data_IF_431555807875
#
_entry.id   IF_431555807875
#
_cell.length_a   1.000
_cell.length_b   1.000
_cell.length_c   1.000
_cell.angle_alpha   90.00
_cell.angle_beta   90.00
_cell.angle_gamma   90.00
#
_symmetry.space_group_name_H-M   'P 1'
#
loop_
_entity.id
_entity.type
_entity.pdbx_description
1 polymer ?
#
# COMPACT_ATOMS: atom_id res chain seq x y z
N UNK A 1 36.89 -24.83 26.92
CA UNK A 1 37.00 -23.04 27.13
C UNK A 1 37.89 -22.74 27.51
N UNK A 2 38.57 -21.27 27.28
CA UNK A 2 39.53 -21.02 28.02
C UNK A 2 38.83 -19.51 28.42
N UNK A 3 39.30 -18.97 29.74
CA UNK A 3 39.05 -17.77 30.17
C UNK A 3 39.49 -16.58 29.03
N UNK A 4 40.45 -16.57 28.75
CA UNK A 4 41.54 -15.84 27.81
C UNK A 4 40.31 -15.13 26.46
N UNK A 5 40.07 -16.36 26.17
CA UNK A 5 38.51 -16.38 24.66
C UNK A 5 37.50 -15.46 24.99
N UNK A 6 36.97 -15.96 26.54
CA UNK A 6 35.70 -14.69 26.89
C UNK A 6 36.02 -13.80 27.09
N UNK A 7 37.51 -13.06 27.70
CA UNK A 7 37.96 -11.92 27.64
C UNK A 7 37.87 -11.15 26.32
N UNK A 8 38.36 -12.23 24.99
CA UNK A 8 38.26 -11.68 24.06
C UNK A 8 36.70 -11.21 23.32
N UNK A 9 35.93 -12.14 23.43
CA UNK A 9 34.54 -12.07 23.65
C UNK A 9 33.73 -10.59 23.93
N UNK A 10 34.47 -9.80 25.44
CA UNK A 10 33.96 -9.04 26.34
C UNK A 10 34.50 -7.67 24.92
N UNK A 11 35.73 -7.89 24.91
CA UNK A 11 36.50 -6.73 23.88
C UNK A 11 35.77 -6.79 22.78
N UNK A 12 35.43 -7.81 22.19
CA UNK A 12 34.82 -7.74 20.63
C UNK A 12 33.65 -6.99 20.31
N UNK A 13 32.90 -7.53 21.84
CA UNK A 13 31.41 -6.95 21.88
C UNK A 13 31.18 -5.06 22.22
N UNK A 14 32.14 -4.39 23.34
CA UNK A 14 32.90 -3.45 23.71
C UNK A 14 33.20 -2.73 22.47
N UNK A 15 34.22 -3.05 21.40
CA UNK A 15 34.31 -2.64 20.30
C UNK A 15 33.20 -1.90 19.20
N UNK A 16 32.39 -3.08 19.07
CA UNK A 16 31.25 -3.65 17.94
C UNK A 16 30.84 -2.44 18.73
N UNK A 17 30.19 -2.07 20.26
CA UNK A 17 29.13 -1.10 20.07
C UNK A 17 29.88 -0.21 20.37
N UNK A 18 30.87 0.46 20.50
CA UNK A 18 31.13 1.57 20.50
C UNK A 18 31.76 1.97 19.00
N UNK A 19 31.75 1.08 18.26
CA UNK A 19 31.56 1.59 16.60
C UNK A 19 30.37 1.85 15.65
N UNK A 20 29.09 1.60 16.54
CA UNK A 20 27.90 1.53 15.81
C UNK A 20 27.93 3.18 15.87
N UNK A 21 27.30 4.23 14.59
CA UNK A 21 27.22 5.25 14.31
C UNK A 21 25.46 5.35 14.58
N UNK A 22 24.67 4.85 14.88
CA UNK A 22 23.51 4.70 14.88
C UNK A 22 22.77 3.95 15.50
N UNK A 23 21.49 3.67 16.06
CA UNK A 23 20.76 2.63 16.70
C UNK A 23 20.80 1.30 16.06
N UNK A 24 20.31 1.32 14.52
CA UNK A 24 20.43 0.13 14.08
C UNK A 24 21.63 -0.84 14.01
N UNK A 25 22.63 0.11 13.39
CA UNK A 25 23.77 -0.66 13.53
C UNK A 25 24.42 -0.86 15.26
N UNK A 26 23.91 -0.60 16.15
CA UNK A 26 23.88 -1.15 17.45
C UNK A 26 23.02 -2.45 17.72
N UNK A 27 21.79 -2.27 16.64
CA UNK A 27 20.73 -3.61 17.14
C UNK A 27 21.67 -4.90 16.62
N UNK A 28 22.24 -4.37 14.84
CA UNK A 28 22.66 -5.85 14.71
C UNK A 28 23.90 -6.08 15.52
N UNK A 29 24.71 -5.25 16.17
CA UNK A 29 25.92 -5.40 16.81
C UNK A 29 25.79 -6.11 18.22
N UNK A 30 24.55 -5.44 18.61
CA UNK A 30 23.58 -6.27 19.64
C UNK A 30 23.15 -7.97 19.90
N UNK A 31 23.20 -8.03 18.58
CA UNK A 31 22.22 -9.98 18.17
C UNK A 31 23.55 -10.58 17.76
N UNK A 32 24.74 -9.99 17.30
CA UNK A 32 26.34 -10.48 17.25
C UNK A 32 26.53 -10.86 18.50
N UNK A 33 26.86 -10.09 19.49
CA UNK A 33 27.36 -10.38 20.54
C UNK A 33 26.17 -10.75 21.77
N UNK A 34 24.89 -10.34 21.93
CA UNK A 34 24.26 -11.23 22.93
C UNK A 34 22.94 -11.76 22.76
N UNK A 35 22.83 -12.25 21.19
CA UNK A 35 22.03 -13.06 20.45
C UNK A 35 22.32 -14.70 20.71
N UNK A 36 21.01 -15.12 20.63
CA UNK A 36 21.13 -16.82 21.05
C UNK A 36 22.23 -17.76 20.25
N UNK A 37 22.89 -16.44 19.36
CA UNK A 37 23.76 -17.57 18.69
C UNK A 37 25.20 -16.74 18.52
N UNK A 38 25.32 -16.38 19.49
CA UNK A 38 26.17 -15.43 19.95
C UNK A 38 27.67 -16.32 21.14
N UNK A 39 28.96 -15.97 21.09
CA UNK A 39 29.77 -17.15 21.44
C UNK A 39 29.72 -16.85 22.88
N UNK A 40 29.02 -15.92 23.44
CA UNK A 40 28.84 -16.24 24.77
C UNK A 40 27.40 -16.72 25.71
N UNK A 41 26.29 -16.80 24.71
CA UNK A 41 25.40 -17.37 25.06
C UNK A 41 25.35 -19.03 24.49
N UNK A 42 26.11 -19.24 23.47
CA UNK A 42 26.45 -20.78 23.49
C UNK A 42 27.78 -21.15 24.23
N UNK A 43 28.90 -20.97 25.00
CA UNK A 43 29.63 -20.76 26.24
C UNK A 43 28.21 -21.10 27.27
N UNK A 44 27.35 -20.49 27.59
CA UNK A 44 26.67 -20.21 28.78
C UNK A 44 25.89 -21.53 29.03
N UNK A 45 25.16 -22.38 27.72
CA UNK A 45 24.46 -23.45 27.11
C UNK A 45 25.67 -24.90 27.48
N UNK A 46 26.96 -24.59 26.85
CA UNK A 46 27.73 -25.48 27.04
C UNK A 46 28.40 -25.55 28.71
N UNK A 47 27.94 -24.56 30.11
CA UNK A 47 27.93 -25.05 31.29
C UNK A 47 27.86 -26.28 31.39
N UNK A 48 26.30 -26.86 30.96
CA UNK A 48 25.47 -28.32 31.28
C UNK A 48 26.45 -29.60 31.74
N UNK A 49 27.86 -29.70 30.15
CA UNK A 49 28.54 -30.49 30.19
C UNK A 49 29.44 -30.15 31.20
N UNK A 50 30.01 -29.50 31.77
CA UNK A 50 31.35 -29.07 32.77
C UNK A 50 30.72 -30.14 34.14
N UNK A 51 32.28 -30.86 34.58
CA UNK A 51 32.38 -31.02 36.14
C UNK A 51 32.16 -29.43 37.25
N UNK A 52 31.07 -30.48 37.97
CA UNK A 52 30.64 -29.26 39.08
C UNK A 52 31.57 -28.14 39.91
N UNK A 53 33.15 -28.14 39.68
CA UNK A 53 34.04 -27.45 40.13
C UNK A 53 34.04 -26.30 38.58
N UNK A 54 34.37 -27.01 37.84
CA UNK A 54 34.45 -26.12 36.59
C UNK A 54 33.39 -25.40 36.50
N UNK A 55 32.01 -25.86 36.47
CA UNK A 55 31.12 -24.79 36.22
C UNK A 55 30.35 -23.95 36.99
N UNK A 56 31.18 -23.71 38.39
CA UNK A 56 31.41 -23.04 39.31
C UNK A 56 32.14 -21.86 38.93
N UNK A 57 33.52 -22.04 38.35
CA UNK A 57 34.06 -21.03 38.27
C UNK A 57 33.72 -20.62 36.69
N UNK A 58 33.97 -20.97 36.09
CA UNK A 58 33.31 -20.99 34.47
C UNK A 58 32.03 -20.18 34.16
N UNK A 59 30.69 -20.32 35.10
CA UNK A 59 29.63 -19.70 35.40
C UNK A 59 30.18 -18.23 36.07
N UNK A 60 30.83 -18.20 37.11
CA UNK A 60 31.22 -16.79 37.39
C UNK A 60 31.68 -15.75 36.55
N UNK A 61 32.79 -16.42 35.48
CA UNK A 61 33.17 -15.69 34.69
C UNK A 61 32.28 -15.17 33.33
N UNK A 62 31.47 -16.13 32.94
CA UNK A 62 30.40 -16.03 32.03
C UNK A 62 29.37 -14.82 32.43
N UNK A 63 28.98 -15.49 33.60
CA UNK A 63 28.09 -13.99 34.66
C UNK A 63 28.85 -12.52 34.52
N UNK A 64 30.11 -12.23 35.08
CA UNK A 64 30.92 -10.90 35.05
C UNK A 64 31.31 -10.77 33.63
N UNK A 65 31.59 -11.72 32.38
CA UNK A 65 31.57 -10.75 31.11
C UNK A 65 29.90 -10.88 30.51
N UNK A 66 28.88 -11.37 30.90
CA UNK A 66 28.03 -10.62 30.12
C UNK A 66 27.29 -9.73 30.94
N UNK A 67 27.56 -9.15 32.70
CA UNK A 67 27.19 -7.81 32.85
C UNK A 67 27.67 -7.02 32.28
N UNK A 68 29.33 -7.06 31.84
CA UNK A 68 30.02 -6.38 31.35
C UNK A 68 29.47 -5.65 29.77
N UNK A 69 29.33 -6.87 28.94
CA UNK A 69 28.65 -6.72 27.72
C UNK A 69 27.17 -6.28 28.04
N UNK A 70 26.85 -6.18 29.09
CA UNK A 70 25.17 -5.15 29.09
C UNK A 70 25.32 -4.09 29.05
N UNK A 71 25.98 -3.48 30.27
CA UNK A 71 26.62 -2.45 30.81
C UNK A 71 27.27 -1.52 29.53
N UNK A 72 28.20 -2.18 28.43
CA UNK A 72 29.07 -1.66 27.43
C UNK A 72 27.85 -1.20 26.62
N UNK A 73 26.69 -2.46 26.28
CA UNK A 73 25.85 -1.79 25.61
C UNK A 73 24.41 -0.94 25.62
N UNK A 74 24.72 -0.65 27.11
CA UNK A 74 23.51 0.37 27.75
C UNK A 74 24.27 1.88 27.82
N UNK A 75 25.72 2.19 27.87
CA UNK A 75 25.88 3.10 27.71
C UNK A 75 26.44 3.32 26.55
N UNK A 76 26.26 2.25 25.06
CA UNK A 76 26.28 3.37 23.75
C UNK A 76 24.78 2.76 23.58
N UNK A 77 24.36 2.66 23.46
CA UNK A 77 22.38 3.16 23.80
C UNK A 77 22.15 4.18 24.36
N UNK A 78 22.55 4.75 25.41
CA UNK A 78 22.40 6.37 25.88
C UNK A 78 23.11 7.25 25.35
N UNK A 79 23.92 6.75 24.70
CA UNK A 79 25.04 8.10 23.88
C UNK A 79 24.16 8.06 22.47
N UNK A 80 23.82 7.34 21.80
CA UNK A 80 23.00 6.85 20.65
C UNK A 80 21.88 7.68 20.84
N UNK A 81 21.01 7.46 21.88
CA UNK A 81 19.56 7.89 22.34
C UNK A 81 19.75 9.25 22.08
N UNK A 82 20.80 10.04 22.99
CA UNK A 82 20.89 11.29 23.62
C UNK A 82 21.17 11.79 22.07
N UNK A 83 22.16 11.82 21.13
CA UNK A 83 22.79 11.96 20.04
C UNK A 83 21.38 12.58 18.90
N UNK A 84 20.63 11.44 18.58
CA UNK A 84 19.02 11.24 18.11
C UNK A 84 18.36 12.17 18.73
N UNK A 85 18.41 12.34 20.15
CA UNK A 85 16.96 13.37 20.72
C UNK A 85 17.76 14.72 20.57
N UNK A 86 19.00 14.80 20.60
CA UNK A 86 19.64 16.08 20.48
C UNK A 86 19.35 16.43 18.72
N UNK A 87 19.91 15.64 17.90
CA UNK A 87 19.18 15.69 16.50
C UNK A 87 17.75 16.41 16.16
N UNK A 88 17.03 15.44 16.74
CA UNK A 88 15.17 15.48 16.71
C UNK A 88 15.31 17.01 16.93
N UNK A 89 15.66 17.15 18.30
CA UNK A 89 15.20 18.95 18.90
C UNK A 89 16.11 19.51 17.82
N UNK A 90 17.25 19.77 17.47
CA UNK A 90 17.49 20.60 16.72
C UNK A 90 16.77 20.97 15.26
N UNK A 91 16.30 19.46 14.59
CA UNK A 91 15.67 19.51 12.91
C UNK A 91 13.93 19.88 12.82
N UNK A 92 13.72 19.42 14.36
CA UNK A 92 11.96 20.16 14.81
C UNK A 92 11.66 20.87 15.49
N UNK A 93 12.87 22.30 15.32
CA UNK A 93 12.45 23.30 16.09
C UNK A 93 11.03 24.23 15.23
N UNK A 94 10.10 24.73 16.25
CA UNK A 94 9.38 25.08 16.00
C UNK A 94 8.74 26.36 16.94
N UNK A 95 8.61 27.44 15.67
CA UNK A 95 8.72 28.60 16.40
C UNK A 95 7.67 28.83 17.05
N UNK A 96 7.60 29.25 18.55
CA UNK A 96 6.14 29.16 19.28
C UNK A 96 5.55 30.65 19.00
N UNK A 97 6.70 31.45 18.96
CA UNK A 97 6.16 32.60 18.80
C UNK A 97 4.93 32.76 17.81
N UNK A 98 4.97 32.03 16.80
CA UNK A 98 4.15 32.07 15.60
C UNK A 98 2.45 32.22 16.37
N UNK A 99 1.71 33.03 15.50
CA UNK A 99 0.29 33.37 16.17
C UNK A 99 -0.44 32.05 16.06
N UNK A 100 -1.08 31.16 17.23
CA UNK A 100 -1.65 30.22 17.03
C UNK A 100 -3.28 30.15 16.98
N UNK A 101 -3.61 31.12 16.97
CA UNK A 101 -5.25 32.20 16.53
C UNK A 101 -5.05 32.30 15.50
N UNK A 102 -4.90 31.53 14.04
CA UNK A 102 -5.12 31.22 12.85
C UNK A 102 -6.67 31.39 12.42
N UNK A 103 -7.53 31.67 12.01
CA UNK A 103 -8.65 30.88 11.60
C UNK A 103 -8.22 30.28 10.31
N UNK A 104 -8.62 29.08 10.74
CA UNK A 104 -8.71 27.79 9.70
C UNK A 104 -9.73 27.57 8.87
N UNK A 105 -8.89 27.99 7.40
CA UNK A 105 -9.85 27.90 6.52
C UNK A 105 -10.03 26.16 6.19
N UNK A 106 -11.29 26.25 5.77
CA UNK A 106 -11.68 25.09 4.98
C UNK A 106 -10.48 23.98 3.82
N UNK A 107 -10.70 22.80 4.15
CA UNK A 107 -9.52 22.49 2.97
C UNK A 107 -10.55 20.93 2.37
N UNK A 108 -10.51 20.79 1.05
CA UNK A 108 -10.55 19.22 0.31
C UNK A 108 -9.98 18.54 1.48
N UNK A 109 -10.67 17.16 1.38
CA UNK A 109 -9.95 16.18 1.73
C UNK A 109 -9.32 15.50 0.72
N UNK A 110 -8.05 14.84 1.20
CA UNK A 110 -7.09 14.56 0.17
C UNK A 110 -7.71 13.58 -0.97
N UNK A 111 -8.53 12.61 -0.93
CA UNK A 111 -9.01 11.54 -1.73
C UNK A 111 -10.10 12.77 -2.79
N UNK A 112 -10.71 13.70 -1.89
CA UNK A 112 -11.79 14.40 -3.26
C UNK A 112 -10.85 14.95 -3.77
N UNK A 113 -9.47 15.97 -3.53
CA UNK A 113 -8.23 16.76 -4.14
C UNK A 113 -8.23 15.27 -5.81
N UNK A 114 -7.60 14.26 -5.25
CA UNK A 114 -6.84 13.04 -6.28
C UNK A 114 -8.16 12.71 -7.02
N UNK A 115 -9.33 12.85 -6.32
CA UNK A 115 -10.37 12.62 -7.33
C UNK A 115 -10.74 13.53 -8.75
N UNK A 116 -10.63 14.38 -7.78
CA UNK A 116 -10.70 15.44 -9.30
C UNK A 116 -9.83 15.93 -9.88
N UNK A 117 -8.96 15.72 -9.48
CA UNK A 117 -7.50 15.63 -10.46
C UNK A 117 -7.47 14.48 -11.56
N UNK A 118 -7.67 13.47 -11.13
CA UNK A 118 -8.09 12.18 -12.52
C UNK A 118 -8.85 12.59 -13.04
N UNK A 119 -10.32 12.80 -12.09
CA UNK A 119 -11.13 13.22 -13.25
C UNK A 119 -11.43 14.31 -14.42
N UNK A 120 -10.78 15.05 -14.05
CA UNK A 120 -10.33 16.33 -15.04
C UNK A 120 -8.92 16.03 -15.77
N UNK A 121 -7.99 15.03 -15.63
CA UNK A 121 -7.60 14.55 -16.19
C UNK A 121 -8.04 13.77 -18.00
N UNK A 122 -8.75 12.71 -17.26
CA UNK A 122 -9.90 12.34 -18.35
C UNK A 122 -11.25 12.88 -19.05
N UNK A 123 -11.59 13.99 -18.63
CA UNK A 123 -12.22 15.15 -19.24
C UNK A 123 -11.67 15.82 -20.74
N UNK A 124 -10.15 16.04 -20.01
CA UNK A 124 -9.30 16.57 -21.27
C UNK A 124 -9.18 16.11 -22.12
N UNK A 125 -9.30 14.33 -21.83
CA UNK A 125 -8.99 13.35 -22.62
C UNK A 125 -10.14 13.09 -23.62
N UNK A 126 -11.42 13.65 -23.43
CA UNK A 126 -12.67 13.68 -23.87
C UNK A 126 -13.09 12.14 -22.83
N UNK A 127 -13.24 11.97 -22.48
CA UNK A 127 -13.98 10.76 -21.59
C UNK A 127 -15.45 11.63 -20.89
N UNK A 128 -16.23 10.71 -20.91
CA UNK A 128 -17.41 11.44 -19.66
C UNK A 128 -17.23 10.90 -18.56
N UNK A 129 -17.63 11.71 -17.76
CA UNK A 129 -17.25 11.59 -16.38
C UNK A 129 -18.85 10.72 -15.38
N UNK A 130 -18.80 9.58 -15.46
CA UNK A 130 -20.40 8.75 -14.75
C UNK A 130 -19.83 8.30 -13.68
N UNK A 131 -21.31 8.58 -12.94
CA UNK A 131 -21.46 8.25 -11.64
C UNK A 131 -22.73 7.17 -11.22
N UNK A 132 -22.45 6.29 -10.45
CA UNK A 132 -23.18 5.35 -10.31
C UNK A 132 -23.72 4.99 -8.42
N UNK A 133 -25.00 4.46 -8.60
CA UNK A 133 -25.17 3.73 -7.15
C UNK A 133 -24.00 3.04 -6.03
N UNK A 134 -24.33 3.32 -5.11
CA UNK A 134 -23.38 2.39 -3.90
C UNK A 134 -23.48 0.97 -3.65
N UNK A 135 -25.06 1.55 -3.41
CA UNK A 135 -25.49 -0.26 -3.29
C UNK A 135 -26.34 -0.45 -4.40
N UNK A 136 -25.51 -1.66 -5.07
CA UNK A 136 -25.82 -2.77 -6.14
C UNK A 136 -26.37 -3.65 -6.70
N UNK A 137 -27.18 -4.29 -7.44
CA UNK A 137 -27.77 -5.37 -7.99
C UNK A 137 -26.10 -6.47 -8.08
N UNK A 138 -26.16 -7.60 -7.38
CA UNK A 138 -25.56 -8.69 -7.66
C UNK A 138 -25.52 -9.31 -9.29
N UNK A 139 -26.07 -8.69 -9.88
CA UNK A 139 -26.28 -8.87 -11.46
C UNK A 139 -25.19 -7.76 -11.98
N UNK A 140 -25.19 -6.64 -11.65
CA UNK A 140 -24.52 -5.74 -12.45
C UNK A 140 -22.85 -5.90 -11.79
N UNK A 141 -23.07 -6.06 -10.49
CA UNK A 141 -21.91 -6.04 -9.51
C UNK A 141 -21.03 -7.40 -10.06
N UNK A 142 -21.34 -8.68 -10.74
CA UNK A 142 -20.63 -9.86 -10.88
C UNK A 142 -21.29 -10.87 -11.52
N UNK A 143 -22.79 -11.05 -12.29
CA UNK A 143 -22.78 -11.79 -13.61
C UNK A 143 -22.57 -11.18 -14.98
N UNK A 144 -22.74 -9.59 -15.20
CA UNK A 144 -22.83 -8.66 -16.19
C UNK A 144 -20.96 -8.86 -16.14
N UNK A 145 -20.35 -8.91 -15.30
CA UNK A 145 -18.82 -8.97 -15.28
C UNK A 145 -18.82 -9.85 -15.53
N UNK A 146 -18.86 -11.29 -16.21
CA UNK A 146 -18.40 -12.51 -16.50
C UNK A 146 -17.91 -13.34 -15.32
N UNK A 147 -18.12 -12.85 -13.98
CA UNK A 147 -17.89 -13.22 -12.63
C UNK A 147 -18.70 -14.43 -12.26
N UNK A 148 -17.86 -15.70 -12.27
CA UNK A 148 -19.01 -16.81 -11.70
C UNK A 148 -18.95 -17.20 -10.40
N UNK A 149 -20.81 -17.52 -10.12
CA UNK A 149 -21.06 -17.73 -8.90
C UNK A 149 -20.63 -18.68 -7.74
N UNK A 150 -19.35 -19.24 -8.22
CA UNK A 150 -18.82 -19.71 -7.45
C UNK A 150 -16.86 -19.29 -7.30
N UNK A 151 -16.79 -17.68 -7.66
CA UNK A 151 -15.85 -17.25 -7.58
C UNK A 151 -15.88 -16.38 -6.20
N UNK A 152 -14.65 -16.67 -5.55
CA UNK A 152 -14.13 -16.21 -3.95
C UNK A 152 -14.89 -14.75 -3.68
N UNK A 153 -14.45 -13.99 -4.57
CA UNK A 153 -15.13 -12.61 -4.14
C UNK A 153 -16.64 -12.30 -4.02
N UNK A 154 -17.72 -13.72 -4.18
CA UNK A 154 -19.10 -13.44 -4.07
C UNK A 154 -19.16 -14.14 -2.81
N UNK A 155 -18.18 -14.40 -1.77
CA UNK A 155 -18.54 -14.95 -0.69
C UNK A 155 -18.63 -13.69 0.00
N UNK A 156 -19.28 -13.77 1.59
CA UNK A 156 -19.86 -13.03 2.41
C UNK A 156 -18.29 -12.36 3.34
N UNK A 157 -17.08 -13.08 2.81
CA UNK A 157 -15.70 -12.52 3.50
C UNK A 157 -15.33 -11.55 2.73
N UNK A 158 -15.87 -11.50 1.39
CA UNK A 158 -14.79 -10.31 0.45
C UNK A 158 -16.12 -9.03 0.04
N UNK A 159 -17.43 -9.70 0.32
CA UNK A 159 -18.46 -8.58 0.08
C UNK A 159 -19.73 -8.55 0.54
N UNK A 160 -19.47 -7.11 0.93
CA UNK A 160 -20.86 -6.67 1.75
C UNK A 160 -22.25 -6.97 1.02
N UNK A 161 -23.04 -8.20 1.74
CA UNK A 161 -24.58 -8.31 1.35
C UNK A 161 -25.63 -7.48 2.20
N UNK A 162 -26.21 -7.17 1.56
CA UNK A 162 -27.43 -6.01 2.07
C UNK A 162 -29.06 -7.23 2.63
N UNK A 163 -29.18 -7.18 3.78
CA UNK A 163 -29.94 -7.66 4.41
C UNK A 163 -31.72 -7.19 3.49
N UNK A 164 -32.67 -8.68 2.97
CA UNK A 164 -32.21 -9.94 3.65
C UNK A 164 -31.60 -10.24 2.40
N UNK A 165 -30.47 -11.15 2.26
CA UNK A 165 -29.03 -11.96 1.46
C UNK A 165 -30.70 -11.92 0.18
N UNK A 166 -31.46 -12.73 0.36
CA UNK A 166 -32.16 -13.14 -1.13
C UNK A 166 -32.64 -12.04 -1.54
N UNK A 167 -32.62 -10.72 -1.09
CA UNK A 167 -32.53 -9.63 -2.20
C UNK A 167 -31.44 -9.03 -2.94
N UNK A 168 -30.41 -10.28 -3.47
CA UNK A 168 -29.16 -9.89 -4.51
C UNK A 168 -28.75 -8.48 -4.61
N UNK A 169 -28.83 -7.85 -3.21
CA UNK A 169 -28.37 -6.71 -3.30
C UNK A 169 -26.51 -6.43 -2.41
N UNK A 170 -26.03 -5.75 -3.24
CA UNK A 170 -24.63 -5.74 -2.10
C UNK A 170 -23.89 -4.16 -2.75
N UNK A 171 -23.27 -3.78 -0.97
CA UNK A 171 -22.12 -2.96 -1.90
C UNK A 171 -20.99 -2.98 -2.78
N UNK A 172 -20.98 -2.25 -3.59
CA UNK A 172 -20.30 -2.22 -5.25
C UNK A 172 -19.32 -2.92 -4.72
N UNK A 173 -18.59 -3.87 -5.06
CA UNK A 173 -17.09 -3.96 -4.66
C UNK A 173 -15.94 -3.33 -5.28
N UNK A 174 -16.26 -2.43 -6.63
CA UNK A 174 -15.82 -1.94 -7.86
C UNK A 174 -16.79 -1.00 -8.22
N UNK A 175 -16.30 -0.05 -8.66
CA UNK A 175 -16.92 0.61 -10.02
C UNK A 175 -17.54 -0.02 -11.29
N UNK A 176 -17.09 -1.01 -11.30
CA UNK A 176 -17.19 -1.56 -12.96
C UNK A 176 -18.91 -1.50 -13.16
N UNK A 177 -19.96 -1.75 -12.15
CA UNK A 177 -20.94 -1.47 -12.38
C UNK A 177 -21.53 -0.38 -12.89
N UNK A 178 -20.52 0.58 -12.98
CA UNK A 178 -21.55 1.83 -13.41
C UNK A 178 -20.77 2.03 -15.00
N UNK A 179 -19.55 1.34 -15.68
CA UNK A 179 -19.14 0.86 -17.18
C UNK A 179 -20.35 0.38 -17.64
N UNK A 180 -20.93 -1.12 -16.82
CA UNK A 180 -22.08 -1.89 -17.26
C UNK A 180 -23.50 -0.71 -17.79
N UNK A 181 -23.68 -0.06 -16.72
CA UNK A 181 -24.50 0.94 -16.59
C UNK A 181 -24.68 1.53 -17.85
N UNK A 182 -23.22 2.27 -18.44
CA UNK A 182 -23.35 3.02 -19.10
C UNK A 182 -23.62 2.62 -20.77
N UNK A 183 -22.92 0.81 -20.67
CA UNK A 183 -23.22 0.06 -22.09
C UNK A 183 -24.38 -0.36 -21.85
N UNK A 184 -25.13 -0.44 -21.42
CA UNK A 184 -26.52 -0.70 -21.61
C UNK A 184 -27.42 0.20 -22.25
N UNK A 185 -27.14 1.69 -21.42
CA UNK A 185 -27.63 2.64 -21.84
C UNK A 185 -27.14 3.68 -23.19
N UNK A 186 -25.73 3.56 -23.55
CA UNK A 186 -25.25 3.78 -24.20
C UNK A 186 -24.85 3.52 -25.47
N UNK A 187 -24.61 3.68 -26.95
CA UNK A 187 -24.05 3.08 -27.96
C UNK A 187 -22.70 3.41 -28.14
N UNK A 188 -21.77 2.57 -28.25
CA UNK A 188 -20.42 3.03 -28.56
C UNK A 188 -20.41 4.25 -29.88
N UNK A 189 -19.49 4.67 -29.98
CA UNK A 189 -18.51 5.07 -28.98
C UNK A 189 -18.32 5.38 -27.91
N UNK A 190 -17.46 4.58 -26.81
CA UNK A 190 -18.23 4.78 -25.25
C UNK A 190 -16.71 4.79 -25.00
N UNK A 191 -16.21 6.27 -24.25
CA UNK A 191 -15.29 6.65 -23.20
C UNK A 191 -15.82 7.21 -22.20
N UNK A 192 -15.80 6.38 -21.19
CA UNK A 192 -16.15 7.01 -20.18
C UNK A 192 -14.87 6.84 -18.23
N UNK A 193 -15.05 7.75 -17.35
CA UNK A 193 -14.29 7.89 -16.58
C UNK A 193 -15.96 7.28 -15.40
N UNK A 194 -15.18 6.54 -14.15
CA UNK A 194 -16.19 6.01 -13.34
C UNK A 194 -15.34 6.04 -11.71
N UNK A 195 -15.00 7.30 -11.38
CA UNK A 195 -14.43 7.50 -9.85
C UNK A 195 -15.71 6.65 -8.88
N UNK A 196 -15.50 6.60 -7.70
CA UNK A 196 -16.43 6.22 -6.75
C UNK A 196 -15.77 5.44 -5.51
N UNK A 197 -16.83 5.08 -4.67
CA UNK A 197 -16.59 4.65 -2.90
C UNK A 197 -16.87 3.41 -3.42
N UNK A 198 -16.14 2.53 -2.96
CA UNK A 198 -16.24 0.34 -3.26
C UNK A 198 -15.98 0.22 -1.54
N UNK A 199 -16.45 -1.14 -1.56
CA UNK A 199 -16.57 -1.68 -0.39
C UNK A 199 -16.14 -3.21 -0.35
N UNK A 200 -15.15 -3.97 0.43
CA UNK A 200 -14.84 -4.80 0.52
C UNK A 200 -15.14 -5.28 2.07
N UNK A 201 -14.76 -6.43 2.06
CA UNK A 201 -15.25 -7.23 3.51
C UNK A 201 -13.78 -7.42 4.15
N UNK A 202 -13.09 -6.33 3.74
CA UNK A 202 -11.24 -6.21 4.68
C UNK A 202 -11.24 -5.60 5.48
N UNK A 203 -10.63 -6.10 6.77
CA UNK A 203 -10.14 -5.38 8.23
C UNK A 203 -9.08 -4.39 7.18
N UNK A 204 -9.30 -3.43 8.35
CA UNK A 204 -8.79 -1.99 8.69
C UNK A 204 -7.29 -2.10 8.94
N UNK A 205 -6.41 -1.81 7.97
CA UNK A 205 -4.89 -2.20 8.39
C UNK A 205 -4.10 -1.22 7.49
N UNK A 206 -2.60 -1.04 7.49
CA UNK A 206 -1.98 -0.09 7.00
C UNK A 206 -2.26 -0.09 5.64
N UNK A 207 -2.59 -1.07 5.22
CA UNK A 207 -2.73 -1.32 3.48
C UNK A 207 -4.29 -1.33 2.75
N UNK A 208 -4.82 -1.49 3.95
CA UNK A 208 -6.19 -1.88 3.17
C UNK A 208 -7.33 -1.39 4.22
N UNK A 209 -8.72 -1.07 3.92
CA UNK A 209 -9.46 -0.21 4.11
C UNK A 209 -10.97 -0.93 3.86
N UNK A 210 -12.08 -1.22 4.24
CA UNK A 210 -13.36 -1.68 4.16
C UNK A 210 -13.69 -0.72 3.05
N UNK A 211 -13.61 0.02 3.37
CA UNK A 211 -14.41 1.08 2.46
C UNK A 211 -13.20 2.11 1.59
N UNK A 212 -13.59 2.33 0.47
CA UNK A 212 -12.00 3.07 -0.32
C UNK A 212 -12.91 3.56 -1.66
N UNK A 213 -11.50 4.38 -2.00
CA UNK A 213 -12.26 4.61 -3.47
C UNK A 213 -11.44 4.33 -4.80
N UNK A 214 -12.19 3.71 -5.91
CA UNK A 214 -11.48 3.29 -7.18
C UNK A 214 -11.73 4.66 -8.48
N UNK A 215 -10.93 4.91 -8.91
CA UNK A 215 -11.10 5.36 -10.35
C UNK A 215 -11.13 4.18 -11.66
N UNK A 216 -12.01 3.59 -12.41
CA UNK A 216 -11.90 2.95 -13.22
C UNK A 216 -12.25 4.24 -14.75
N UNK A 217 -11.82 3.37 -16.07
CA UNK A 217 -12.28 3.98 -17.14
C UNK A 217 -12.71 2.51 -17.93
N UNK A 218 -13.53 3.30 -19.16
CA UNK A 218 -13.85 2.36 -20.27
C UNK A 218 -13.81 3.07 -21.47
N UNK A 219 -13.45 2.28 -22.44
CA UNK A 219 -13.12 2.69 -23.52
C UNK A 219 -13.75 1.73 -24.62
N UNK A 220 -14.73 2.03 -25.56
CA UNK A 220 -15.62 0.78 -26.58
C UNK A 220 -15.48 2.09 -27.66
N UNK A 221 -14.86 1.21 -28.97
CA UNK A 221 -15.08 1.75 -30.18
C UNK A 221 -14.29 0.63 -31.19
N UNK A 222 -14.39 0.99 -32.50
CA UNK A 222 -13.81 -0.04 -33.39
C UNK A 222 -12.31 0.35 -33.71
N UNK A 223 -12.04 -0.88 -33.62
CA UNK A 223 -10.47 -1.41 -33.67
C UNK A 223 -9.77 -0.48 -32.29
N UNK A 224 -10.28 -0.52 -31.59
CA UNK A 224 -9.48 -0.60 -29.88
C UNK A 224 -8.45 -1.49 -30.04
N UNK A 225 -7.29 -1.62 -28.61
CA UNK A 225 -6.09 -2.46 -29.01
C UNK A 225 -5.23 -2.46 -27.53
N UNK A 226 -4.60 -3.24 -27.20
CA UNK A 226 -4.22 -2.98 -25.68
C UNK A 226 -2.96 -2.04 -25.97
N UNK A 227 -2.60 -1.87 -27.20
CA UNK A 227 -1.50 -0.15 -27.46
C UNK A 227 -1.96 0.82 -26.98
N UNK A 228 -3.44 0.66 -27.24
CA UNK A 228 -4.42 2.07 -26.91
C UNK A 228 -4.34 2.19 -25.44
N UNK A 229 -4.42 0.97 -24.52
CA UNK A 229 -4.67 0.77 -23.16
C UNK A 229 -3.43 1.46 -22.87
N UNK A 230 -1.92 0.86 -23.62
CA UNK A 230 -1.07 0.93 -22.51
C UNK A 230 -0.60 2.44 -22.96
N UNK A 231 -0.75 3.00 -23.96
CA UNK A 231 -0.29 4.32 -24.03
C UNK A 231 -1.68 5.70 -23.51
N UNK A 232 -2.80 5.00 -22.98
CA UNK A 232 -3.83 5.65 -22.01
C UNK A 232 -3.25 5.89 -20.66
N UNK A 233 -2.39 4.35 -20.43
CA UNK A 233 -2.37 4.50 -18.79
C UNK A 233 -0.91 4.98 -18.50
N UNK A 234 -0.05 4.77 -19.89
CA UNK A 234 1.24 5.82 -19.96
C UNK A 234 1.84 7.38 -19.61
N UNK A 235 0.23 7.98 -20.28
CA UNK A 235 -0.01 9.25 -20.49
C UNK A 235 -0.63 9.58 -18.52
N UNK A 236 -1.49 8.36 -18.39
CA UNK A 236 -2.09 8.42 -16.77
C UNK A 236 -0.97 8.38 -15.77
N UNK A 237 -0.18 7.67 -16.14
CA UNK A 237 0.71 7.77 -15.16
C UNK A 237 2.16 8.59 -15.04
N UNK A 238 2.24 9.39 -16.09
CA UNK A 238 3.41 10.10 -15.80
C UNK A 238 2.28 11.55 -15.47
N UNK A 239 1.03 11.74 -15.92
CA UNK A 239 0.47 12.91 -15.27
C UNK A 239 0.29 12.61 -13.49
N UNK A 240 0.01 11.36 -13.10
CA UNK A 240 0.10 11.32 -11.79
C UNK A 240 1.58 11.36 -10.84
N UNK A 241 2.25 10.96 -11.43
CA UNK A 241 3.67 10.87 -10.26
C UNK A 241 4.97 11.44 -11.37
N UNK A 242 4.48 12.17 -12.33
CA UNK A 242 5.94 13.08 -12.99
C UNK A 242 6.11 12.02 -14.69
N UNK A 243 7.41 13.54 -15.26
CA UNK A 243 7.35 12.91 -16.31
C UNK A 243 8.43 11.54 -16.79
N UNK A 244 8.79 11.02 -15.71
CA UNK A 244 10.19 10.34 -15.73
C UNK A 244 9.73 8.85 -15.36
N UNK A 245 8.46 8.64 -14.93
CA UNK A 245 7.83 7.46 -14.21
C UNK A 245 7.45 6.89 -15.79
N UNK A 246 7.83 5.06 -15.54
CA UNK A 246 7.61 4.62 -16.76
C UNK A 246 6.72 3.50 -16.17
N UNK A 247 5.95 3.08 -17.05
CA UNK A 247 4.74 1.75 -16.58
C UNK A 247 5.35 0.36 -17.33
N UNK A 248 4.72 -0.43 -16.63
CA UNK A 248 5.00 -2.16 -17.31
C UNK A 248 3.18 -2.90 -17.02
N UNK A 249 2.75 -3.44 -18.11
CA UNK A 249 1.96 -4.50 -18.04
C UNK A 249 2.70 -5.82 -17.82
N UNK A 250 2.32 -6.43 -16.60
CA UNK A 250 2.38 -8.18 -16.20
C UNK A 250 0.94 -8.60 -16.62
N UNK A 251 1.36 -9.81 -17.61
CA UNK A 251 -0.16 -10.62 -17.54
C UNK A 251 -0.71 -11.18 -16.21
N UNK A 252 -1.84 -10.85 -15.72
CA UNK A 252 -2.95 -10.97 -14.92
C UNK A 252 -4.02 -11.75 -15.36
N UNK A 253 -4.59 -12.02 -14.46
CA UNK A 253 -6.55 -12.85 -14.69
C UNK A 253 -7.47 -12.21 -13.85
N UNK A 254 -8.54 -11.31 -14.98
CA UNK A 254 -10.25 -10.59 -14.46
C UNK A 254 -10.92 -11.48 -15.30
N UNK A 255 -12.20 -12.04 -14.78
CA UNK A 255 -13.53 -12.31 -15.52
C UNK A 255 -13.97 -11.64 -16.83
N UNK A 256 -13.62 -10.22 -16.03
CA UNK A 256 -14.17 -9.43 -17.30
C UNK A 256 -13.19 -8.51 -18.18
N UNK A 257 -11.86 -9.45 -18.39
CA UNK A 257 -11.21 -8.54 -19.22
C UNK A 257 -10.57 -10.16 -19.75
N UNK A 258 -9.60 -9.61 -21.33
CA UNK A 258 -9.31 -11.02 -22.28
C UNK A 258 -8.68 -10.25 -23.04
N UNK A 259 -7.02 -10.05 -22.91
CA UNK A 259 -6.11 -10.64 -22.41
C UNK A 259 -6.44 -9.50 -20.82
N UNK A 260 -5.66 -9.50 -19.81
CA UNK A 260 -6.03 -8.92 -18.81
C UNK A 260 -4.37 -8.69 -18.06
N UNK A 261 -4.26 -7.88 -17.60
CA UNK A 261 -3.21 -7.26 -17.14
C UNK A 261 -2.86 -6.65 -16.10
N UNK A 262 -1.78 -6.58 -14.93
CA UNK A 262 -2.03 -5.75 -13.82
C UNK A 262 -0.93 -4.72 -14.71
N UNK A 263 -0.82 -3.18 -13.96
CA UNK A 263 0.04 -2.12 -14.23
C UNK A 263 0.74 -2.02 -13.52
N UNK A 264 1.77 -1.51 -13.44
CA UNK A 264 3.13 -0.92 -12.64
C UNK A 264 3.40 -0.14 -12.68
N UNK A 265 3.92 0.52 -12.23
CA UNK A 265 5.11 1.87 -12.29
C UNK A 265 5.96 1.75 -11.47
N UNK A 266 7.19 2.25 -12.24
CA UNK A 266 8.74 2.34 -12.08
C UNK A 266 8.75 4.08 -11.22
N UNK A 267 8.31 3.59 -9.72
CA UNK A 267 8.98 5.28 -8.99
C UNK A 267 9.46 5.06 -7.39
N UNK A 268 10.01 6.14 -7.23
CA UNK A 268 10.89 5.87 -5.93
C UNK A 268 12.25 4.41 -6.21
N UNK A 269 12.85 4.36 -7.07
CA UNK A 269 13.50 3.13 -7.11
C UNK A 269 12.72 2.10 -7.11
N UNK A 270 11.67 1.81 -7.17
CA UNK A 270 11.26 0.21 -7.29
C UNK A 270 9.73 0.47 -8.23
N UNK A 271 9.61 -1.05 -8.39
CA UNK A 271 8.41 -1.40 -8.90
C UNK A 271 7.52 -1.36 -8.44
N UNK A 272 6.01 -0.66 -8.26
CA UNK A 272 4.74 -0.51 -7.56
C UNK A 272 3.68 -0.91 -8.50
N UNK A 273 2.73 -2.14 -7.86
CA UNK A 273 1.56 -2.26 -8.78
C UNK A 273 1.05 -1.10 -8.43
N UNK A 274 0.19 -0.59 -8.97
CA UNK A 274 -0.16 0.53 -9.23
C UNK A 274 -2.13 0.17 -9.38
N UNK A 275 -2.60 -0.88 -10.76
CA UNK A 275 -3.94 -1.24 -11.10
C UNK A 275 -4.11 -2.22 -11.76
N UNK A 276 -5.50 -2.83 -11.93
CA UNK A 276 -5.23 -3.70 -12.68
C UNK A 276 -6.23 -3.39 -14.25
N UNK A 277 -6.22 -4.08 -15.23
CA UNK A 277 -6.42 -3.13 -16.89
C UNK A 277 -6.55 -4.25 -17.46
N UNK A 278 -7.55 -4.53 -18.82
CA UNK A 278 -7.23 -5.35 -20.09
C UNK A 278 -8.39 -4.83 -20.96
N UNK A 279 -8.69 -5.85 -22.23
CA UNK A 279 -9.35 -5.75 -23.22
C UNK A 279 -10.28 -6.27 -22.83
N UNK A 280 -11.76 -5.71 -22.90
CA UNK A 280 -13.02 -6.02 -22.36
C UNK A 280 -13.26 -7.00 -22.62
N UNK A 281 -13.74 -8.16 -22.37
CA UNK A 281 -13.60 -9.71 -22.62
C UNK A 281 -15.07 -9.70 -23.29
N UNK A 282 -15.35 -10.31 -24.68
CA UNK A 282 -16.45 -10.48 -25.05
C UNK A 282 -17.65 -10.68 -25.08
N UNK A 283 -17.40 -11.91 -23.97
CA UNK A 283 -18.98 -11.71 -23.22
C UNK A 283 -19.48 -10.71 -22.56
N UNK A 284 -18.81 -9.83 -21.65
CA UNK A 284 -19.65 -8.69 -21.03
C UNK A 284 -19.98 -7.67 -22.21
N UNK A 285 -19.12 -7.79 -23.66
CA UNK A 285 -19.74 -6.50 -24.21
C UNK A 285 -21.21 -8.02 -25.05
N UNK A 286 -20.86 -8.41 -25.23
CA UNK A 286 -22.26 -9.59 -25.73
C UNK A 286 -23.38 -9.03 -24.62
N UNK A 287 -23.30 -9.19 -23.31
CA UNK A 287 -24.40 -9.50 -22.22
C UNK A 287 -24.79 -8.20 -21.83
N UNK A 288 -23.97 -7.05 -22.43
CA UNK A 288 -24.61 -5.52 -22.63
C UNK A 288 -25.33 -5.26 -24.33
N UNK A 289 -25.39 -6.11 -25.24
CA UNK A 289 -25.89 -5.98 -25.97
C UNK A 289 -24.97 -5.11 -27.42
N UNK A 290 -23.65 -5.16 -26.92
CA UNK A 290 -22.97 -4.74 -28.41
C UNK A 290 -22.22 -5.70 -28.94
N UNK A 291 -21.94 -5.16 -30.50
CA UNK A 291 -21.63 -6.24 -31.16
C UNK A 291 -20.07 -6.90 -31.76
N UNK A 292 -19.62 -7.65 -31.14
CA UNK A 292 -18.15 -8.12 -30.61
C UNK A 292 -17.44 -8.21 -32.00
N UNK A 293 -18.08 -8.01 -33.35
CA UNK A 293 -17.67 -8.38 -34.10
C UNK A 293 -17.17 -6.33 -35.02
N UNK A 294 -17.82 -6.01 -34.72
CA UNK A 294 -17.69 -4.54 -34.86
C UNK A 294 -16.75 -3.77 -33.70
N UNK A 295 -16.88 -4.01 -32.53
CA UNK A 295 -17.04 -3.26 -31.12
C UNK A 295 -15.86 -3.83 -30.54
N UNK A 296 -14.99 -3.60 -30.23
CA UNK A 296 -13.92 -3.78 -28.71
C UNK A 296 -13.94 -3.08 -27.87
N UNK A 297 -12.44 -3.18 -26.51
CA UNK A 297 -12.93 -1.95 -26.38
C UNK A 297 -11.48 -2.77 -24.74
N UNK A 298 -11.05 -1.32 -24.08
CA UNK A 298 -10.41 -1.93 -22.69
C UNK A 298 -10.88 -1.33 -21.76
N UNK A 299 -10.70 -1.93 -20.58
CA UNK A 299 -10.98 -1.49 -19.22
C UNK A 299 -9.60 -1.00 -18.52
N UNK A 300 -9.79 -0.51 -17.30
CA UNK A 300 -8.67 -0.38 -16.32
C UNK A 300 -9.34 0.23 -15.20
N UNK A 301 -8.90 -0.17 -14.00
CA UNK A 301 -9.20 0.42 -12.72
C UNK A 301 -7.93 0.65 -11.43
N UNK A 302 -8.09 1.73 -10.90
CA UNK A 302 -7.07 1.89 -10.09
C UNK A 302 -7.72 2.83 -8.51
N UNK A 303 -6.64 1.98 -7.20
CA UNK A 303 -7.26 2.47 -5.95
C UNK A 303 -6.70 3.99 -6.10
N UNK A 304 -7.99 4.72 -5.30
CA UNK A 304 -7.54 6.28 -4.93
C UNK A 304 -6.27 6.59 -3.84
N UNK A 305 -6.74 5.76 -2.90
CA UNK A 305 -6.11 5.73 -1.89
C UNK A 305 -4.65 5.21 -2.29
N UNK A 306 -4.49 4.00 -2.59
CA UNK A 306 -2.74 3.70 -3.01
C UNK A 306 -2.41 4.69 -3.91
N UNK A 307 -2.85 5.22 -4.71
CA UNK A 307 -2.25 6.43 -5.73
C UNK A 307 -2.19 7.48 -4.34
N UNK A 308 -2.34 7.77 -3.89
CA UNK A 308 -2.29 9.16 -3.01
C UNK A 308 -1.00 8.50 -2.10
N UNK A 309 -1.31 7.29 -1.37
CA UNK A 309 -0.18 6.75 -0.43
C UNK A 309 1.54 6.92 -1.22
N UNK A 310 1.00 6.05 -2.61
CA UNK A 310 2.50 5.99 -3.28
C UNK A 310 3.12 7.47 -3.72
N UNK A 311 2.33 8.16 -4.03
CA UNK A 311 2.45 10.06 -4.76
C UNK A 311 3.18 10.53 -3.22
N UNK A 312 2.54 10.59 -2.44
CA UNK A 312 3.37 11.11 -1.25
C UNK A 312 4.01 10.74 0.15
N UNK A 313 4.06 9.55 -0.06
CA UNK A 313 4.71 8.47 0.50
C UNK A 313 4.08 8.44 2.03
N UNK A 314 2.89 8.01 2.33
CA UNK A 314 2.09 8.09 2.76
C UNK A 314 2.43 6.53 3.39
N UNK A 315 2.46 5.85 4.25
CA UNK A 315 2.86 4.22 4.60
C UNK A 315 2.01 4.41 5.59
N UNK A 316 0.39 4.65 5.96
CA UNK A 316 -0.16 4.05 6.79
C UNK A 316 -2.02 4.57 6.36
N UNK A 317 -3.11 3.50 5.87
CA UNK A 317 -4.24 4.28 5.37
C UNK A 317 -5.02 4.51 6.14
N UNK A 318 -4.53 4.33 7.83
CA UNK A 318 -5.96 5.28 8.68
C UNK A 318 -5.14 6.36 8.97
N UNK A 319 -4.00 7.04 8.21
CA UNK A 319 -3.81 8.58 8.80
C UNK A 319 -4.92 9.16 7.28
N UNK A 320 -5.43 8.40 5.95
CA UNK A 320 -6.25 8.82 5.53
C UNK A 320 -7.48 8.72 6.09
N UNK A 321 -8.31 7.66 6.31
CA UNK A 321 -9.28 7.40 6.78
C UNK A 321 -10.11 7.80 8.11
N UNK A 322 -9.22 7.96 9.07
CA UNK A 322 -9.61 8.34 10.50
C UNK A 322 -9.62 9.49 10.69
N UNK A 323 -9.80 10.40 9.98
CA UNK A 323 -10.35 11.95 9.56
C UNK A 323 -9.35 12.73 10.53
N UNK A 324 -8.24 12.50 10.21
CA UNK A 324 -7.33 13.62 11.42
C UNK A 324 -7.04 15.02 10.82
N UNK A 325 -7.45 15.80 11.06
CA UNK A 325 -7.39 17.54 10.45
C UNK A 325 -5.87 17.90 10.63
N UNK A 326 -5.24 17.26 11.11
CA UNK A 326 -3.81 17.25 11.15
C UNK A 326 -3.00 16.49 10.30
N UNK A 327 -3.39 15.62 9.45
CA UNK A 327 -3.19 15.29 8.50
C UNK A 327 -3.76 15.58 7.33
N UNK A 328 -5.30 15.89 7.00
CA UNK A 328 -5.78 16.54 6.04
C UNK A 328 -5.32 18.15 5.52
N UNK A 329 -4.98 18.72 6.50
CA UNK A 329 -4.13 19.94 6.38
C UNK A 329 -3.38 20.46 5.79
N UNK A 330 -2.24 19.15 5.98
CA UNK A 330 -1.05 18.95 5.14
C UNK A 330 -0.78 19.32 3.42
N UNK A 331 -2.16 18.72 2.99
CA UNK A 331 -2.36 18.79 1.50
C UNK A 331 -2.99 19.83 0.94
N UNK A 332 -3.26 21.01 2.08
CA UNK A 332 -3.14 22.51 1.73
C UNK A 332 -4.73 22.69 1.27
N UNK A 333 -4.65 23.78 0.90
CA UNK A 333 -6.39 24.77 0.65
C UNK A 333 -5.97 24.71 -0.64
N UNK A 334 -6.56 23.48 -1.38
CA UNK A 334 -7.12 23.94 -2.93
C UNK A 334 -8.36 24.47 -3.22
N UNK A 335 -8.37 26.01 -3.31
CA UNK A 335 -9.33 26.51 -3.89
C UNK A 335 -8.91 27.03 -4.85
#
# INVERSE_FOLDING_TARGET
>A
MRVEEISTWVEDARKAFASASDLESLKTARLAHTGDKSPIALASRGLGALSPEDKASFGKVIGEAKAEIAQALAEATAVLEAERDRKVLLEEVVDVTLPVNRSHRGGLHPITIIKNEVSDFFIEQGFAFEEGPELESGWLNFDALNIPADHPARTMQDTFFIEPVESGMVLRTHTSPVQIRTMLTQEPPIYVVCPGRTFRADELDATHSPVFHQVEGLVIDKGITMAHLKGTLDNFARHMFGPDVTTRLRPSFFPFTEPSAEVDIFFNNRWIEWGGCGMVNPKVLATCGIDTEVYSGFAFGMGLERTLMVRHGISDMHDIVEGDLRFTRQFGVGL
#
